data_IF_190265633825
#
_entry.id   IF_190265633825
#
_cell.length_a   1.000
_cell.length_b   1.000
_cell.length_c   1.000
_cell.angle_alpha   90.00
_cell.angle_beta   90.00
_cell.angle_gamma   90.00
#
_symmetry.space_group_name_H-M   'P 1'
#
loop_
_entity.id
_entity.type
_entity.pdbx_description
1 polymer ?
#
# COMPACT_ATOMS: atom_id res chain seq x y z
N UNK A 1 15.22 7.97 -0.41
CA UNK A 1 16.31 7.62 -1.41
C UNK A 1 17.42 7.54 -1.14
N UNK A 2 18.36 8.10 0.11
CA UNK A 2 19.67 7.50 0.52
C UNK A 2 19.91 6.02 1.03
N UNK A 3 18.35 5.39 1.28
CA UNK A 3 18.92 3.64 1.34
C UNK A 3 18.40 3.14 0.36
N UNK A 4 17.47 3.42 -0.79
CA UNK A 4 17.06 2.77 -2.26
C UNK A 4 18.54 2.73 -3.21
N UNK A 5 19.24 4.03 -3.08
CA UNK A 5 20.61 3.98 -3.99
C UNK A 5 21.37 2.86 -3.82
N UNK A 6 21.46 2.08 -2.70
CA UNK A 6 22.78 0.90 -2.39
C UNK A 6 22.17 -0.36 -3.07
N UNK A 7 20.17 -0.20 -2.98
CA UNK A 7 19.32 -1.50 -3.72
C UNK A 7 19.21 -1.61 -5.19
N UNK A 8 19.99 -0.13 -6.07
CA UNK A 8 19.47 -0.15 -6.98
C UNK A 8 19.00 -0.92 -7.96
N UNK A 9 19.60 -2.02 -7.98
CA UNK A 9 19.38 -3.22 -9.37
C UNK A 9 17.95 -3.89 -9.04
N UNK A 10 17.79 -4.38 -7.00
CA UNK A 10 16.74 -4.79 -6.68
C UNK A 10 15.65 -3.61 -7.06
N UNK A 11 15.49 -2.71 -6.51
CA UNK A 11 14.26 -1.80 -6.48
C UNK A 11 13.85 -1.76 -8.16
N UNK A 12 15.11 -1.19 -9.32
CA UNK A 12 14.91 -1.60 -10.69
C UNK A 12 14.30 -2.54 -11.47
N UNK A 13 14.24 -3.46 -10.61
CA UNK A 13 14.24 -4.91 -11.35
C UNK A 13 12.48 -5.17 -10.52
N UNK A 14 12.34 -4.71 -9.54
CA UNK A 14 10.87 -4.79 -9.14
C UNK A 14 9.78 -3.81 -9.56
N UNK A 15 10.49 -2.81 -10.18
CA UNK A 15 9.64 -1.27 -10.99
C UNK A 15 9.29 -2.09 -12.42
N UNK A 16 10.76 -2.70 -13.05
CA UNK A 16 10.30 -3.25 -14.12
C UNK A 16 9.57 -4.55 -14.16
N UNK A 17 9.68 -5.30 -13.64
CA UNK A 17 8.76 -6.46 -13.37
C UNK A 17 7.17 -6.25 -13.18
N UNK A 18 6.63 -5.34 -12.09
CA UNK A 18 5.60 -4.29 -12.21
C UNK A 18 5.12 -4.08 -13.59
N UNK A 19 6.01 -2.99 -14.35
CA UNK A 19 5.69 -2.38 -15.33
C UNK A 19 5.34 -3.36 -16.38
N UNK A 20 6.21 -4.64 -16.49
CA UNK A 20 6.02 -5.60 -17.62
C UNK A 20 4.59 -6.75 -17.19
N UNK A 21 4.60 -6.77 -15.96
CA UNK A 21 3.35 -7.74 -15.61
C UNK A 21 1.82 -6.53 -15.98
N UNK A 22 1.83 -5.41 -15.66
CA UNK A 22 0.79 -4.91 -16.17
C UNK A 22 0.56 -4.33 -17.69
N UNK A 23 1.78 -4.46 -18.20
CA UNK A 23 1.57 -4.29 -19.70
C UNK A 23 1.02 -5.77 -20.18
N UNK A 24 1.38 -7.03 -19.59
CA UNK A 24 0.94 -8.01 -20.50
C UNK A 24 -0.21 -8.40 -19.60
N UNK A 25 -0.57 -8.20 -18.91
CA UNK A 25 -2.15 -7.99 -18.36
C UNK A 25 -3.13 -7.50 -19.32
N UNK A 26 -2.86 -6.05 -19.90
CA UNK A 26 -3.67 -5.35 -20.77
C UNK A 26 -3.43 -6.29 -22.44
N UNK A 27 -1.95 -6.37 -22.48
CA UNK A 27 -1.94 -7.14 -23.61
C UNK A 27 -2.78 -8.48 -24.17
N UNK A 28 -3.20 -8.91 -22.80
CA UNK A 28 -4.10 -10.38 -22.89
C UNK A 28 -5.17 -9.90 -23.55
N UNK A 29 -5.57 -8.79 -22.22
CA UNK A 29 -7.19 -8.50 -22.47
C UNK A 29 -7.81 -7.67 -23.61
N UNK A 30 -6.33 -7.20 -24.59
CA UNK A 30 -7.04 -7.27 -25.89
C UNK A 30 -6.42 -7.76 -26.80
N UNK A 31 -5.91 -9.28 -26.93
CA UNK A 31 -6.27 -10.37 -27.33
C UNK A 31 -7.31 -11.02 -27.09
N UNK A 32 -7.56 -11.15 -26.17
CA UNK A 32 -9.03 -11.04 -25.77
C UNK A 32 -10.25 -10.87 -26.60
N UNK A 33 -9.95 -9.39 -26.66
CA UNK A 33 -11.20 -8.21 -27.92
C UNK A 33 -10.86 -9.03 -28.96
N UNK A 34 -9.87 -9.54 -29.47
CA UNK A 34 -9.49 -10.01 -30.97
C UNK A 34 -9.90 -11.53 -31.51
N UNK A 35 -10.02 -12.28 -30.16
CA UNK A 35 -10.39 -13.41 -30.50
C UNK A 35 -12.38 -13.18 -30.39
N UNK A 36 -12.49 -12.65 -29.73
CA UNK A 36 -14.10 -12.22 -29.93
C UNK A 36 -14.29 -12.09 -30.91
N UNK A 37 -13.66 -10.88 -31.52
CA UNK A 37 -14.07 -10.47 -32.64
C UNK A 37 -13.97 -11.38 -34.43
N UNK A 38 -13.04 -12.64 -33.90
CA UNK A 38 -12.97 -13.62 -35.34
C UNK A 38 -13.50 -14.08 -35.14
N UNK A 39 -14.20 -14.55 -33.75
CA UNK A 39 -15.35 -16.03 -33.57
C UNK A 39 -16.54 -15.11 -34.49
N UNK A 40 -16.60 -13.72 -34.17
CA UNK A 40 -17.60 -13.31 -34.48
C UNK A 40 -17.94 -13.26 -36.17
N UNK A 41 -16.83 -13.12 -36.73
CA UNK A 41 -16.44 -13.07 -38.38
C UNK A 41 -16.35 -13.85 -38.66
N UNK A 42 -16.35 -14.91 -38.90
CA UNK A 42 -16.09 -16.40 -39.21
C UNK A 42 -16.26 -17.85 -38.98
N UNK A 43 -17.16 -18.45 -40.05
CA UNK A 43 -17.87 -19.72 -40.30
C UNK A 43 -17.53 -21.05 -39.13
N UNK A 44 -18.12 -21.70 -38.42
CA UNK A 44 -17.84 -22.04 -37.55
C UNK A 44 -16.58 -23.17 -37.10
N UNK A 45 -16.12 -23.89 -38.24
CA UNK A 45 -14.84 -24.78 -37.93
C UNK A 45 -13.41 -24.07 -37.97
N UNK A 46 -12.92 -23.07 -38.89
CA UNK A 46 -12.27 -22.36 -38.89
C UNK A 46 -11.65 -21.24 -37.91
N UNK A 47 -12.87 -20.94 -37.35
CA UNK A 47 -12.71 -20.13 -36.00
C UNK A 47 -12.72 -20.74 -35.03
N UNK A 48 -13.28 -22.30 -34.43
CA UNK A 48 -12.80 -22.94 -33.58
C UNK A 48 -11.33 -23.51 -33.18
N UNK A 49 -10.46 -23.29 -34.40
CA UNK A 49 -9.10 -23.81 -34.22
C UNK A 49 -8.12 -22.43 -33.78
N UNK A 50 -8.56 -21.40 -34.38
CA UNK A 50 -8.10 -20.33 -34.37
C UNK A 50 -8.34 -19.78 -32.97
N UNK A 51 -9.66 -20.00 -32.04
CA UNK A 51 -9.54 -19.23 -31.15
C UNK A 51 -9.01 -20.66 -29.90
N UNK A 52 -8.91 -21.80 -30.13
CA UNK A 52 -8.10 -22.81 -28.92
C UNK A 52 -7.17 -21.79 -29.27
N UNK A 53 -6.24 -21.72 -30.47
CA UNK A 53 -4.75 -21.24 -30.47
C UNK A 53 -4.77 -19.64 -29.92
N UNK A 54 -5.50 -18.68 -30.00
CA UNK A 54 -5.46 -17.64 -29.28
C UNK A 54 -5.79 -17.95 -27.90
N UNK A 55 -7.05 -18.75 -27.11
CA UNK A 55 -6.56 -18.87 -25.85
C UNK A 55 -5.57 -19.59 -25.22
N UNK A 56 -5.06 -20.80 -26.03
CA UNK A 56 -3.59 -21.16 -25.39
C UNK A 56 -2.91 -20.17 -25.14
N UNK A 57 -2.36 -18.77 -26.26
CA UNK A 57 -1.12 -17.82 -26.29
C UNK A 57 -1.82 -16.72 -25.32
N UNK A 58 -3.31 -16.73 -25.20
CA UNK A 58 -3.89 -15.48 -23.77
C UNK A 58 -3.87 -16.24 -22.10
N UNK A 59 -3.78 -17.48 -22.08
CA UNK A 59 -3.29 -18.78 -21.11
C UNK A 59 -1.73 -18.09 -20.63
N UNK A 60 -0.89 -18.29 -21.73
CA UNK A 60 0.50 -18.38 -21.48
C UNK A 60 0.89 -16.47 -21.52
N UNK A 61 0.53 -16.01 -21.79
CA UNK A 61 0.56 -14.47 -21.59
C UNK A 61 0.52 -14.01 -20.10
N UNK A 62 -1.44 -14.65 -19.90
CA UNK A 62 -1.62 -14.36 -18.58
C UNK A 62 -0.76 -15.28 -17.72
N UNK A 63 -0.18 -16.20 -17.18
CA UNK A 63 0.77 -17.17 -16.65
C UNK A 63 2.14 -16.30 -16.74
N UNK A 64 2.78 -16.21 -17.75
CA UNK A 64 3.73 -15.20 -17.38
C UNK A 64 3.83 -13.67 -16.74
N UNK A 65 2.69 -12.91 -16.71
CA UNK A 65 2.12 -12.28 -16.19
C UNK A 65 2.42 -12.18 -14.87
N UNK A 66 1.54 -13.55 -14.22
CA UNK A 66 1.79 -14.06 -13.09
C UNK A 66 2.94 -14.18 -12.36
N UNK A 67 3.69 -15.22 -13.28
CA UNK A 67 5.07 -15.36 -13.03
C UNK A 67 6.08 -14.27 -12.72
N UNK A 68 6.03 -13.09 -13.45
CA UNK A 68 6.66 -11.94 -12.93
C UNK A 68 5.98 -11.06 -11.49
N UNK A 69 4.53 -11.42 -11.25
CA UNK A 69 4.21 -11.05 -9.67
C UNK A 69 4.78 -11.25 -8.59
N UNK A 70 5.01 -13.10 -8.96
CA UNK A 70 5.36 -14.27 -8.20
C UNK A 70 7.28 -13.66 -8.27
N UNK A 71 8.08 -13.43 -9.17
CA UNK A 71 9.07 -12.60 -9.25
C UNK A 71 9.39 -11.31 -8.40
N UNK A 72 8.37 -10.54 -8.34
CA UNK A 72 8.57 -9.55 -7.94
C UNK A 72 8.25 -9.48 -5.66
N UNK A 73 7.31 -10.41 -5.42
CA UNK A 73 7.32 -11.10 -4.30
C UNK A 73 8.75 -12.06 -3.65
N UNK A 74 9.31 -12.24 -4.79
CA UNK A 74 10.59 -12.92 -4.26
C UNK A 74 11.46 -12.04 -4.32
N UNK A 75 11.76 -10.83 -5.09
CA UNK A 75 12.61 -9.72 -4.63
C UNK A 75 12.25 -8.84 -3.46
N UNK A 76 11.48 -8.69 -3.68
CA UNK A 76 10.39 -7.81 -2.07
C UNK A 76 10.70 -8.98 -0.36
N UNK A 77 11.13 -9.97 -0.62
CA UNK A 77 11.44 -10.97 0.23
C UNK A 77 12.71 -10.29 0.59
N UNK A 78 13.70 -10.51 -0.13
CA UNK A 78 15.37 -10.29 -0.24
C UNK A 78 15.55 -8.63 0.12
N UNK A 79 14.67 -7.86 -0.57
CA UNK A 79 14.94 -6.55 -0.48
C UNK A 79 14.66 -5.81 0.67
N UNK A 80 13.56 -6.15 1.23
CA UNK A 80 12.63 -5.44 2.51
C UNK A 80 13.46 -5.44 3.62
N UNK A 81 13.65 -6.83 4.17
CA UNK A 81 14.45 -6.74 5.66
C UNK A 81 15.70 -6.35 5.57
N UNK A 82 16.45 -6.29 3.90
CA UNK A 82 18.04 -5.36 3.97
C UNK A 82 17.73 -3.79 3.86
N UNK A 83 16.10 -3.40 3.20
CA UNK A 83 15.99 -1.92 3.79
C UNK A 83 15.40 -1.69 5.17
N UNK A 84 14.78 -2.36 6.11
CA UNK A 84 14.71 -1.97 7.00
C UNK A 84 15.60 -2.39 7.69
N UNK A 85 16.39 -2.96 7.96
CA UNK A 85 17.70 -3.08 8.51
C UNK A 85 18.95 -2.31 8.26
N UNK A 86 18.95 -1.04 7.13
CA UNK A 86 19.52 -0.33 7.40
C UNK A 86 18.79 1.28 7.76
N UNK A 87 17.07 1.25 7.79
CA UNK A 87 17.01 2.26 8.15
C UNK A 87 17.41 1.91 9.92
N UNK A 88 17.07 0.74 10.34
CA UNK A 88 17.26 0.65 11.76
C UNK A 88 18.64 0.73 11.80
N UNK A 89 19.42 0.22 11.43
CA UNK A 89 20.52 0.69 11.49
C UNK A 89 21.17 2.18 11.96
N UNK A 90 20.56 2.81 11.05
CA UNK A 90 21.25 4.38 10.89
C UNK A 90 20.20 5.33 12.05
N UNK A 91 18.97 4.73 12.48
CA UNK A 91 18.24 5.44 13.40
C UNK A 91 18.97 4.85 15.08
N UNK A 92 19.27 3.67 14.98
CA UNK A 92 19.81 3.37 16.15
C UNK A 92 21.13 3.96 16.32
N UNK A 93 21.91 3.99 15.35
CA UNK A 93 23.20 4.88 15.38
C UNK A 93 22.93 6.47 15.71
N UNK A 94 21.63 6.78 15.28
CA UNK A 94 21.53 8.21 15.63
C UNK A 94 20.71 8.58 16.67
N UNK A 95 19.64 7.33 17.11
CA UNK A 95 19.89 7.65 18.71
C UNK A 95 20.83 7.75 19.72
N UNK A 96 21.78 6.81 19.69
CA UNK A 96 23.21 6.65 20.23
C UNK A 96 23.92 8.04 20.25
N UNK A 97 23.68 9.05 19.56
CA UNK A 97 24.59 10.03 19.58
C UNK A 97 24.05 11.11 19.97
N UNK A 98 23.04 10.98 20.82
CA UNK A 98 22.49 12.05 21.93
C UNK A 98 22.66 11.98 22.99
N UNK A 99 22.79 12.93 23.42
CA UNK A 99 23.33 12.95 25.71
C UNK A 99 22.87 11.75 25.98
N UNK A 100 23.30 12.01 27.52
CA UNK A 100 22.57 10.91 28.51
C UNK A 100 21.68 11.90 29.17
N UNK A 101 21.29 13.52 29.26
CA UNK A 101 20.42 13.75 29.69
C UNK A 101 18.93 13.97 28.78
N UNK A 102 18.99 13.31 27.60
CA UNK A 102 17.86 13.08 26.49
C UNK A 102 17.54 11.98 27.02
N UNK A 103 18.05 10.71 27.07
CA UNK A 103 18.05 9.65 28.10
C UNK A 103 16.92 9.86 29.33
N UNK A 104 17.82 10.50 30.23
CA UNK A 104 17.39 11.11 31.28
C UNK A 104 15.68 11.38 31.36
N UNK A 105 15.89 12.43 30.33
CA UNK A 105 14.26 13.17 29.89
C UNK A 105 13.42 12.21 29.38
N UNK A 106 13.86 11.16 28.64
CA UNK A 106 12.56 10.53 27.64
C UNK A 106 12.60 8.76 27.81
N UNK A 107 11.79 8.05 28.45
CA UNK A 107 11.71 7.22 28.66
C UNK A 107 12.34 6.07 27.26
N UNK A 108 13.18 5.60 27.72
CA UNK A 108 13.48 4.03 26.87
C UNK A 108 12.52 3.71 25.97
N UNK A 109 11.77 3.00 26.55
CA UNK A 109 10.20 3.09 25.83
C UNK A 109 9.91 3.80 24.79
N UNK A 110 9.75 5.09 25.39
CA UNK A 110 9.25 6.10 23.88
C UNK A 110 9.82 6.21 22.89
N UNK A 111 11.33 6.32 22.97
CA UNK A 111 12.57 6.02 21.94
C UNK A 111 12.58 5.03 20.73
N UNK A 112 12.49 3.79 21.64
CA UNK A 112 12.33 2.63 21.09
C UNK A 112 11.03 2.30 20.01
N UNK A 113 9.89 2.50 20.94
CA UNK A 113 8.74 2.66 20.38
C UNK A 113 8.88 3.87 18.67
N UNK A 114 9.44 5.13 18.72
CA UNK A 114 9.43 5.89 17.95
C UNK A 114 10.26 5.53 16.38
N UNK A 115 11.34 4.56 17.02
CA UNK A 115 12.06 4.00 15.92
C UNK A 115 11.15 2.82 15.43
N UNK A 116 10.27 2.11 15.90
CA UNK A 116 9.87 0.62 15.43
C UNK A 116 8.97 1.49 14.72
N UNK A 117 8.51 2.59 15.15
CA UNK A 117 6.93 3.03 14.52
C UNK A 117 7.46 3.90 12.47
N UNK A 118 9.21 4.41 12.81
CA UNK A 118 9.18 4.68 11.72
C UNK A 118 9.81 3.83 11.02
N UNK A 119 10.31 2.81 11.22
CA UNK A 119 10.85 1.47 10.64
C UNK A 119 9.01 1.01 9.48
N UNK A 120 7.97 0.54 10.23
CA UNK A 120 6.90 0.31 10.35
C UNK A 120 6.56 1.06 9.17
N UNK A 121 6.43 2.55 9.63
CA UNK A 121 5.90 3.58 7.91
C UNK A 121 6.47 3.69 7.01
N UNK A 122 8.04 3.49 7.08
CA UNK A 122 8.91 3.37 5.89
C UNK A 122 8.20 2.07 5.12
N UNK A 123 8.26 0.84 5.86
CA UNK A 123 7.21 -0.15 4.89
C UNK A 123 6.15 0.28 4.39
N UNK A 124 5.09 0.97 5.27
CA UNK A 124 3.89 1.33 4.34
C UNK A 124 4.07 2.54 3.18
N UNK A 125 4.68 3.43 3.72
CA UNK A 125 5.35 4.31 2.78
C UNK A 125 5.60 3.83 1.25
N UNK A 126 6.91 2.52 0.98
CA UNK A 126 7.63 2.12 0.18
C UNK A 126 5.83 1.13 -1.00
N UNK A 127 5.48 0.14 0.64
CA UNK A 127 4.26 -0.57 -0.25
C UNK A 127 3.11 0.29 -1.13
N UNK A 128 2.71 1.53 -0.22
CA UNK A 128 1.52 2.30 -0.96
C UNK A 128 1.86 3.04 -2.30
N UNK A 129 3.25 3.66 -2.24
CA UNK A 129 3.82 4.18 -3.39
C UNK A 129 4.36 3.16 -4.72
N UNK A 130 4.18 1.76 -4.60
CA UNK A 130 4.46 1.22 -5.44
C UNK A 130 3.05 0.22 -5.58
N UNK A 131 2.40 -0.26 -4.64
CA UNK A 131 1.16 -1.28 -5.28
C UNK A 131 -0.24 -0.14 -5.03
N UNK A 132 0.06 1.01 -4.33
CA UNK A 132 -1.10 1.57 -4.13
C UNK A 132 -0.91 2.84 -5.60
N UNK A 133 -0.46 3.32 -6.18
CA UNK A 133 -0.32 4.44 -6.77
C UNK A 133 0.81 4.33 -7.76
N UNK A 134 2.00 3.66 -8.23
CA UNK A 134 2.42 3.35 -9.61
C UNK A 134 1.69 2.03 -10.04
N UNK A 135 1.87 1.30 -9.84
CA UNK A 135 1.05 -0.23 -10.24
C UNK A 135 -0.60 0.46 -11.32
N UNK A 136 -1.73 0.56 -10.02
CA UNK A 136 -3.08 1.44 -10.82
C UNK A 136 -2.80 2.44 -11.64
N UNK A 137 -1.46 3.56 -11.71
CA UNK A 137 -1.49 4.22 -12.71
C UNK A 137 -0.69 4.43 -13.74
N UNK A 138 -0.07 3.19 -13.88
CA UNK A 138 0.31 2.49 -15.08
C UNK A 138 -0.51 1.84 -15.91
N UNK A 139 -1.32 1.17 -15.39
CA UNK A 139 -2.42 0.21 -15.74
C UNK A 139 -3.57 1.34 -16.64
N UNK A 140 -4.10 2.14 -15.89
CA UNK A 140 -4.78 3.22 -16.82
C UNK A 140 -3.79 3.81 -17.63
N UNK A 141 -3.16 4.14 -17.58
CA UNK A 141 -2.31 4.84 -19.27
C UNK A 141 -1.67 3.81 -19.81
N UNK A 142 -1.68 2.20 -19.60
CA UNK A 142 -1.40 1.62 -20.44
C UNK A 142 -3.16 1.22 -21.25
N UNK A 143 -3.98 0.96 -20.07
CA UNK A 143 -5.42 0.69 -20.80
C UNK A 143 -5.86 1.80 -21.85
N UNK A 144 -5.16 2.88 -21.31
CA UNK A 144 -5.87 4.10 -22.43
C UNK A 144 -5.27 4.22 -23.20
N UNK A 145 -4.22 3.62 -23.74
CA UNK A 145 -3.24 3.49 -24.56
C UNK A 145 -4.07 2.63 -26.01
N UNK A 146 -3.87 1.16 -25.38
CA UNK A 146 -4.82 0.48 -26.05
C UNK A 146 -6.67 0.58 -26.37
N UNK A 147 -7.59 1.30 -25.71
CA UNK A 147 -8.83 1.57 -25.89
C UNK A 147 -9.05 3.10 -26.89
N UNK A 148 -7.06 3.74 -26.72
CA UNK A 148 -7.85 5.03 -27.48
C UNK A 148 -7.44 4.46 -29.63
N UNK A 149 -6.48 3.27 -29.51
CA UNK A 149 -6.14 2.36 -30.43
C UNK A 149 -7.21 2.05 -31.05
N UNK A 150 -8.59 1.34 -30.40
CA UNK A 150 -9.65 0.66 -30.58
C UNK A 150 -10.75 1.80 -31.41
N UNK A 151 -10.81 2.66 -29.90
CA UNK A 151 -12.17 3.69 -30.41
C UNK A 151 -11.85 5.02 -29.48
N UNK A 152 -11.46 6.30 -30.38
CA UNK A 152 -11.14 7.61 -29.36
C UNK A 152 -12.23 8.20 -28.77
N UNK A 153 -13.69 7.96 -29.19
CA UNK A 153 -14.61 8.64 -28.51
C UNK A 153 -14.99 7.86 -26.73
N UNK A 154 -14.79 6.59 -27.09
CA UNK A 154 -14.64 6.04 -25.76
C UNK A 154 -13.16 6.00 -25.08
N UNK A 155 -12.41 5.81 -25.31
CA UNK A 155 -11.01 6.15 -24.66
C UNK A 155 -11.24 7.63 -23.85
N UNK A 156 -11.57 8.83 -24.48
CA UNK A 156 -11.58 10.22 -24.18
C UNK A 156 -12.83 10.09 -22.88
N UNK A 157 -14.60 9.32 -22.90
CA UNK A 157 -15.27 9.24 -22.05
C UNK A 157 -14.67 8.44 -20.68
N UNK A 158 -13.82 7.41 -21.16
CA UNK A 158 -13.30 7.04 -19.88
C UNK A 158 -12.25 7.76 -19.27
N UNK A 159 -10.96 8.24 -20.03
CA UNK A 159 -10.13 9.13 -19.33
C UNK A 159 -11.61 10.39 -18.43
N UNK A 160 -12.16 10.53 -18.81
CA UNK A 160 -13.25 11.51 -18.03
C UNK A 160 -13.81 11.69 -17.16
N UNK A 161 -14.08 10.38 -17.05
CA UNK A 161 -14.78 9.28 -16.10
C UNK A 161 -13.53 9.37 -14.59
N UNK A 162 -12.26 8.78 -15.24
CA UNK A 162 -11.22 8.44 -14.03
C UNK A 162 -10.66 9.95 -13.55
N UNK A 163 -10.87 11.15 -14.11
CA UNK A 163 -10.47 12.05 -13.91
C UNK A 163 -11.84 12.61 -12.79
N UNK A 164 -13.27 12.63 -13.08
CA UNK A 164 -14.01 12.90 -12.05
C UNK A 164 -14.00 12.04 -10.90
N UNK A 165 -14.00 10.78 -11.24
CA UNK A 165 -13.57 9.79 -10.29
C UNK A 165 -12.70 9.78 -8.75
N UNK A 166 -11.55 10.73 -9.46
CA UNK A 166 -10.04 11.38 -8.74
C UNK A 166 -10.41 12.47 -8.04
N UNK A 167 -11.21 13.37 -8.56
CA UNK A 167 -11.61 14.26 -7.98
C UNK A 167 -12.69 14.18 -6.85
N UNK A 168 -13.30 13.43 -7.41
CA UNK A 168 -14.73 13.29 -5.96
C UNK A 168 -13.44 12.39 -5.35
N UNK A 169 -12.42 11.70 -5.26
CA UNK A 169 -12.06 11.00 -4.17
C UNK A 169 -10.92 12.28 -3.27
N UNK A 170 -10.74 12.81 -4.08
CA UNK A 170 -10.02 14.28 -3.71
C UNK A 170 -10.62 14.98 -2.75
N UNK A 171 -11.84 15.34 -2.94
CA UNK A 171 -13.14 16.52 -2.60
C UNK A 171 -13.71 15.48 -1.17
N UNK A 172 -13.88 13.78 -1.39
CA UNK A 172 -14.05 13.49 0.11
C UNK A 172 -13.12 13.18 0.97
N UNK A 173 -11.58 13.03 0.65
CA UNK A 173 -10.96 12.48 0.93
C UNK A 173 -10.29 13.52 1.92
N UNK A 174 -10.45 15.61 1.42
CA UNK A 174 -10.16 16.40 2.38
C UNK A 174 -11.09 16.70 3.30
N UNK A 175 -12.46 16.15 3.03
CA UNK A 175 -13.57 15.96 3.82
C UNK A 175 -12.79 15.60 4.85
N UNK A 176 -12.71 13.78 5.03
CA UNK A 176 -12.75 13.12 5.61
C UNK A 176 -11.45 13.22 6.57
N UNK A 177 -10.14 13.82 6.21
CA UNK A 177 -8.78 14.62 6.85
C UNK A 177 -9.00 14.33 8.39
N UNK A 178 -9.54 15.40 8.43
CA UNK A 178 -9.97 16.69 10.17
C UNK A 178 -10.60 15.06 10.78
N UNK A 179 -11.32 14.68 10.45
CA UNK A 179 -11.84 13.18 11.30
C UNK A 179 -10.85 12.17 11.66
N UNK A 180 -10.13 11.64 10.72
CA UNK A 180 -8.89 10.96 10.43
C UNK A 180 -7.54 11.68 11.70
N UNK A 181 -7.73 12.41 11.57
CA UNK A 181 -6.56 13.52 12.39
C UNK A 181 -6.99 13.47 13.87
N UNK A 182 -8.36 13.87 14.13
CA UNK A 182 -9.22 13.78 15.42
C UNK A 182 -8.99 12.62 16.27
N UNK A 183 -9.43 11.37 15.11
CA UNK A 183 -9.01 10.02 15.93
C UNK A 183 -7.85 9.83 16.17
N UNK A 184 -6.79 10.02 15.35
CA UNK A 184 -5.58 9.71 15.55
C UNK A 184 -5.09 10.29 16.94
N UNK A 185 -5.39 11.72 16.85
CA UNK A 185 -5.08 12.45 18.41
C UNK A 185 -5.59 11.53 19.64
N UNK A 186 -6.98 10.96 19.09
CA UNK A 186 -7.85 10.60 20.34
C UNK A 186 -7.52 9.02 20.94
N UNK A 187 -6.68 8.40 19.43
CA UNK A 187 -5.73 7.10 19.90
C UNK A 187 -4.35 6.94 20.24
N UNK A 188 -3.76 8.50 20.17
CA UNK A 188 -1.86 8.90 21.08
C UNK A 188 -2.59 9.20 22.29
N UNK A 189 -3.65 9.92 22.37
CA UNK A 189 -4.14 9.97 23.96
C UNK A 189 -4.50 8.52 25.18
N UNK A 190 -5.19 7.31 24.15
CA UNK A 190 -5.66 6.36 24.82
C UNK A 190 -4.50 5.62 24.83
N UNK A 191 -3.40 5.66 24.10
CA UNK A 191 -2.11 4.35 24.26
C UNK A 191 -1.25 4.89 25.38
N UNK A 192 -1.70 6.86 25.63
CA UNK A 192 -0.66 6.99 26.92
C UNK A 192 -1.61 6.81 27.84
N UNK A 193 -2.47 6.94 28.12
CA UNK A 193 -3.53 6.06 29.20
C UNK A 193 -2.84 4.89 29.63
N UNK A 194 -3.09 3.58 28.33
CA UNK A 194 -2.94 2.36 28.79
C UNK A 194 -1.02 2.74 29.11
N UNK A 195 -0.35 2.91 28.37
CA UNK A 195 1.43 3.12 29.10
C UNK A 195 1.08 3.42 30.68
N UNK A 196 0.64 4.35 30.80
CA UNK A 196 0.57 4.66 32.10
C UNK A 196 -0.17 3.79 33.24
N UNK A 197 -1.51 3.39 33.09
CA UNK A 197 -1.66 2.24 33.52
C UNK A 197 -0.91 0.77 33.89
N UNK A 198 -0.53 0.38 32.99
CA UNK A 198 0.35 -0.76 32.91
C UNK A 198 1.78 -0.34 33.84
N UNK A 199 2.47 1.02 33.28
CA UNK A 199 3.36 1.14 33.78
C UNK A 199 3.62 1.02 36.00
N UNK A 200 2.05 1.73 35.96
CA UNK A 200 1.82 1.91 36.95
C UNK A 200 0.94 0.89 37.70
N UNK A 201 0.70 -0.13 37.44
CA UNK A 201 -0.45 -1.85 37.54
C UNK A 201 0.01 -2.25 38.85
N UNK A 202 1.06 -1.91 39.76
CA UNK A 202 1.29 -2.41 41.02
C UNK A 202 0.19 -1.23 41.86
N UNK A 203 0.74 0.07 41.60
CA UNK A 203 -0.22 0.66 42.46
C UNK A 203 -1.70 0.47 41.96
N UNK A 204 -2.23 0.38 40.79
CA UNK A 204 -3.80 0.47 39.99
C UNK A 204 -3.98 -0.97 41.12
N UNK A 205 -3.59 -2.22 41.35
CA UNK A 205 -3.79 -3.11 42.20
C UNK A 205 -3.88 -2.53 43.25
N UNK A 206 -2.69 -2.30 44.24
CA UNK A 206 -2.70 -1.97 45.58
C UNK A 206 -3.85 -1.45 45.87
N UNK A 207 -4.59 -0.50 45.27
CA UNK A 207 -5.68 0.34 45.36
C UNK A 207 -6.95 0.24 44.61
N UNK A 208 -6.82 -0.94 44.13
CA UNK A 208 -8.16 -1.80 43.88
C UNK A 208 -8.69 -0.39 42.55
N UNK A 209 -8.22 0.19 42.26
CA UNK A 209 -8.70 1.17 41.40
C UNK A 209 -8.68 0.47 39.94
N UNK A 210 -8.77 -0.65 39.14
CA UNK A 210 -9.00 -1.19 37.84
C UNK A 210 -10.05 -0.64 37.44
N UNK A 211 -11.24 -0.73 38.26
CA UNK A 211 -12.45 -0.26 36.88
C UNK A 211 -12.60 1.36 36.64
N UNK A 212 -11.52 2.23 38.04
CA UNK A 212 -11.66 3.26 37.25
C UNK A 212 -10.58 3.29 36.25
N UNK A 213 -9.31 3.05 36.16
CA UNK A 213 -8.66 2.93 34.51
C UNK A 213 -9.38 2.72 32.87
N UNK A 214 -9.96 1.10 33.66
CA UNK A 214 -10.65 0.82 32.70
C UNK A 214 -11.76 1.68 32.25
N UNK A 215 -12.34 2.13 32.71
CA UNK A 215 -13.41 3.67 32.02
C UNK A 215 -12.89 4.62 31.60
N UNK A 216 -11.37 5.32 31.91
CA UNK A 216 -10.85 6.47 31.54
C UNK A 216 -10.00 5.98 30.35
N UNK A 217 -9.22 4.72 30.02
CA UNK A 217 -8.98 3.74 28.94
C UNK A 217 -9.89 3.96 27.77
N UNK A 218 -11.25 3.12 28.20
CA UNK A 218 -12.56 2.85 27.51
C UNK A 218 -12.82 4.33 27.39
N UNK A 219 -13.04 5.64 27.43
CA UNK A 219 -13.51 7.06 27.37
C UNK A 219 -12.96 7.20 26.24
N UNK A 220 -11.27 7.08 25.87
CA UNK A 220 -10.60 7.70 24.88
C UNK A 220 -10.91 6.88 23.64
N UNK A 221 -11.01 5.13 23.90
CA UNK A 221 -11.15 4.74 23.14
C UNK A 221 -12.71 4.74 22.32
N UNK A 222 -13.61 5.30 23.11
CA UNK A 222 -15.11 5.36 22.09
C UNK A 222 -14.98 6.63 21.53
N UNK A 223 -14.45 8.08 22.21
CA UNK A 223 -14.88 9.00 21.53
C UNK A 223 -13.63 8.45 20.49
N UNK A 224 -12.75 7.85 20.19
CA UNK A 224 -12.08 7.48 18.99
C UNK A 224 -12.94 6.95 18.00
N UNK A 225 -13.83 6.22 18.50
CA UNK A 225 -14.74 5.29 17.42
C UNK A 225 -15.80 6.19 16.86
N UNK A 226 -16.46 7.24 17.94
CA UNK A 226 -17.34 8.21 17.29
C UNK A 226 -16.77 9.03 16.21
N UNK A 227 -15.57 9.66 16.68
CA UNK A 227 -15.40 10.47 15.12
C UNK A 227 -15.26 9.69 14.17
N UNK A 228 -14.91 8.27 14.13
CA UNK A 228 -15.08 7.89 12.35
C UNK A 228 -16.74 7.61 12.26
N UNK A 229 -17.35 8.17 13.20
CA UNK A 229 -19.04 7.63 12.40
C UNK A 229 -19.55 8.64 11.90
N UNK A 230 -19.16 9.93 11.78
CA UNK A 230 -19.36 10.96 11.44
C UNK A 230 -18.63 11.34 9.83
#
# INVERSE_FOLDING_TARGET
WKYLSKLRILFYSVLFSVLAGEFFVRLSLYYASKIVDVLAAEGPRRSLMLSALGFAGLASLFLFAKGLLLHVIFIEARFLPVYMSRISKDLFNYAHRHSTAFFAEEMAGNISGKIKTIIDDSYSIYYNILWGFISPTIAVVISFAFIFNINVPLSLTMLGLNFLLIWALYVLSRKLAPFSEARAKLMSEANGVLVDSITNASLVKNFSNFLYEKRHYFSYVRRAAAADRL
#
